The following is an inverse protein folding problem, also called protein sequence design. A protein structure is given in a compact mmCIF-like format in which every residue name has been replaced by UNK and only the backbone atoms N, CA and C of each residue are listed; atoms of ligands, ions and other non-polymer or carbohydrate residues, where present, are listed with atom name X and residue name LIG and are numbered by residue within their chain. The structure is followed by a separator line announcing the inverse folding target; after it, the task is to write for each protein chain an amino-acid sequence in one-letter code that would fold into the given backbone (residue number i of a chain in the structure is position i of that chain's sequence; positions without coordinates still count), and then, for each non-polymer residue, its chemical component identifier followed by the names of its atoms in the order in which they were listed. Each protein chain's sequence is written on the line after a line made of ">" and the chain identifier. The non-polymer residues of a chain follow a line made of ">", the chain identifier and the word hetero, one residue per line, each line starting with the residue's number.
data_IF_794248482922
#
_entry.id   IF_794248482922
#
_cell.length_a   1.000
_cell.length_b   1.000
_cell.length_c   1.000
_cell.angle_alpha   90.00
_cell.angle_beta   90.00
_cell.angle_gamma   90.00
#
_symmetry.space_group_name_H-M   'P 1'
#
loop_
_entity.id
_entity.type
_entity.pdbx_description
1 polymer ?
#
# COMPACT_ATOMS: atom_id res chain seq x y z
N UNK A 1 33.75 -4.54 -8.39
CA UNK A 1 34.09 -3.02 -8.51
C UNK A 1 33.14 -2.15 -7.79
N UNK A 2 32.86 -1.57 -6.80
CA UNK A 2 31.63 -0.61 -6.88
C UNK A 2 31.77 0.18 -6.99
N UNK A 3 31.17 1.05 -8.28
CA UNK A 3 31.17 2.14 -8.28
C UNK A 3 30.43 2.92 -7.16
N UNK A 4 30.78 3.65 -6.76
CA UNK A 4 29.90 4.55 -6.09
C UNK A 4 29.03 5.71 -6.97
N UNK A 5 27.60 5.26 -6.83
CA UNK A 5 26.48 5.87 -7.06
C UNK A 5 26.95 7.71 -7.07
N UNK A 6 27.30 8.43 -7.74
CA UNK A 6 27.19 10.30 -7.51
C UNK A 6 25.53 10.38 -8.01
N UNK A 7 24.97 10.84 -7.13
CA UNK A 7 23.98 11.71 -7.35
C UNK A 7 24.38 12.66 -8.04
N UNK A 8 23.38 13.58 -8.89
CA UNK A 8 23.99 14.93 -9.58
C UNK A 8 22.76 15.78 -8.97
N UNK A 9 23.47 17.01 -8.03
CA UNK A 9 22.09 17.69 -7.66
C UNK A 9 21.35 18.42 -8.94
N UNK A 10 20.75 19.61 -8.79
CA UNK A 10 19.67 20.20 -9.71
C UNK A 10 21.16 20.92 -10.30
N UNK A 11 20.77 20.82 -12.32
CA UNK A 11 21.52 21.43 -12.93
C UNK A 11 21.48 23.43 -12.93
N UNK A 12 22.62 23.77 -11.91
CA UNK A 12 22.17 25.82 -12.30
C UNK A 12 21.87 26.22 -13.63
N UNK A 13 20.84 26.48 -13.52
CA UNK A 13 20.42 27.46 -15.06
C UNK A 13 20.93 28.62 -15.32
N UNK A 14 22.61 28.29 -15.69
CA UNK A 14 22.90 29.70 -15.79
C UNK A 14 22.52 30.46 -16.91
N UNK A 15 21.96 31.81 -16.44
CA UNK A 15 21.48 32.85 -17.14
C UNK A 15 21.71 34.02 -16.43
N UNK A 16 22.94 34.68 -16.38
CA UNK A 16 22.93 35.98 -16.88
C UNK A 16 24.31 36.03 -16.32
N UNK A 17 25.26 36.47 -17.28
CA UNK A 17 26.68 36.83 -17.37
C UNK A 17 26.72 38.56 -16.96
N UNK A 18 27.99 38.26 -15.29
CA UNK A 18 28.79 39.29 -15.89
C UNK A 18 30.18 38.43 -15.58
N UNK A 19 31.28 39.00 -15.87
CA UNK A 19 32.72 39.08 -16.07
C UNK A 19 33.38 39.63 -14.30
N UNK A 20 34.51 38.51 -14.36
CA UNK A 20 35.35 39.60 -13.57
C UNK A 20 35.94 38.17 -12.44
N UNK A 21 37.24 38.38 -12.55
CA UNK A 21 38.61 37.81 -11.55
C UNK A 21 38.31 37.12 -10.63
N UNK A 22 39.23 35.67 -11.16
CA UNK A 22 40.10 35.35 -10.70
C UNK A 22 40.75 35.74 -9.00
N UNK A 23 40.67 34.92 -8.00
CA UNK A 23 42.05 35.25 -7.41
C UNK A 23 42.49 33.54 -6.86
N UNK A 24 43.73 32.86 -7.54
CA UNK A 24 44.24 31.99 -6.84
C UNK A 24 44.14 32.02 -5.35
N UNK A 25 43.52 30.41 -5.30
CA UNK A 25 44.01 30.12 -3.55
C UNK A 25 44.72 29.35 -3.61
N UNK A 26 45.95 29.28 -3.13
CA UNK A 26 47.07 28.04 -3.16
C UNK A 26 46.07 26.80 -1.84
N UNK A 27 46.37 25.64 -2.41
CA UNK A 27 45.66 24.56 -2.03
C UNK A 27 46.62 24.10 -0.93
N UNK A 28 46.54 24.59 0.60
CA UNK A 28 47.42 23.52 1.17
C UNK A 28 46.56 22.79 2.05
N UNK A 29 47.49 21.15 1.73
CA UNK A 29 46.97 19.74 1.79
C UNK A 29 46.47 19.56 3.36
N UNK A 30 45.81 19.62 4.37
CA UNK A 30 45.90 19.15 5.51
C UNK A 30 45.77 17.19 5.43
N UNK A 31 46.48 16.89 6.24
CA UNK A 31 46.34 15.18 6.71
C UNK A 31 45.37 14.76 7.32
N UNK A 32 45.42 13.86 7.48
CA UNK A 32 43.77 13.07 7.95
C UNK A 32 43.99 13.26 10.04
N UNK A 33 43.60 14.13 10.50
CA UNK A 33 43.20 14.19 11.86
C UNK A 33 41.32 13.56 12.13
N UNK A 34 41.64 12.29 12.63
CA UNK A 34 39.97 11.97 13.06
C UNK A 34 39.92 12.92 14.28
N UNK A 35 39.23 13.81 13.44
CA UNK A 35 38.62 14.74 15.21
C UNK A 35 37.02 13.92 15.05
N UNK A 36 36.71 13.62 16.61
CA UNK A 36 35.62 13.19 16.68
C UNK A 36 35.04 14.16 17.28
N UNK A 37 34.12 14.57 16.42
CA UNK A 37 33.40 15.87 16.54
C UNK A 37 32.56 15.57 17.95
N UNK A 38 32.47 16.52 18.86
CA UNK A 38 30.95 16.16 19.86
C UNK A 38 29.77 16.55 19.35
N UNK A 39 28.57 15.28 19.56
CA UNK A 39 27.75 15.14 19.23
C UNK A 39 26.57 16.78 18.90
N UNK A 40 27.42 17.55 20.28
CA UNK A 40 26.43 18.86 20.89
C UNK A 40 26.80 19.59 19.38
N UNK A 41 27.82 19.55 18.56
CA UNK A 41 28.04 20.74 17.46
C UNK A 41 27.01 20.15 16.26
N UNK A 42 26.90 19.13 16.42
CA UNK A 42 26.06 18.39 15.49
C UNK A 42 24.35 18.60 15.00
N UNK A 43 24.03 18.58 16.35
CA UNK A 43 23.16 19.30 16.91
C UNK A 43 22.64 20.27 16.88
N UNK A 44 22.91 21.50 17.01
CA UNK A 44 23.21 22.91 16.28
C UNK A 44 22.88 22.56 14.79
N UNK A 45 23.77 22.28 14.51
CA UNK A 45 23.88 22.15 12.67
C UNK A 45 22.04 22.00 12.04
N UNK A 46 21.35 20.94 13.20
CA UNK A 46 20.34 20.67 12.97
C UNK A 46 19.28 21.29 13.18
N UNK A 47 19.32 22.41 14.18
CA UNK A 47 18.71 23.49 14.04
C UNK A 47 17.74 22.43 15.55
N UNK A 48 18.21 21.72 16.20
CA UNK A 48 17.59 21.01 17.47
C UNK A 48 17.51 21.82 18.66
N UNK A 49 15.83 22.51 18.93
CA UNK A 49 15.96 23.24 20.16
C UNK A 49 15.33 22.62 20.83
N UNK A 50 15.47 22.57 22.33
CA UNK A 50 14.90 21.58 23.42
C UNK A 50 13.21 22.05 23.50
N UNK A 51 13.10 22.85 22.91
CA UNK A 51 11.28 23.73 23.03
C UNK A 51 10.56 23.47 22.16
N UNK A 52 10.84 22.28 21.21
CA UNK A 52 10.11 22.18 19.78
C UNK A 52 8.76 21.39 20.97
N UNK A 53 7.98 21.57 20.02
CA UNK A 53 6.40 21.20 20.51
C UNK A 53 5.81 19.43 20.12
N UNK A 54 6.02 18.72 21.04
CA UNK A 54 5.79 17.29 21.43
C UNK A 54 5.10 16.78 20.61
N UNK A 55 4.23 15.20 19.84
CA UNK A 55 3.09 14.90 19.11
C UNK A 55 4.06 13.62 19.45
N UNK A 56 2.46 12.31 18.63
CA UNK A 56 2.34 11.31 18.74
C UNK A 56 3.30 10.44 17.42
N UNK A 57 3.71 9.93 17.12
CA UNK A 57 4.29 9.08 15.49
C UNK A 57 2.66 8.16 15.09
N UNK A 58 2.69 7.64 14.19
CA UNK A 58 2.25 6.53 13.87
C UNK A 58 2.13 5.51 14.46
N UNK A 59 3.13 4.85 15.32
CA UNK A 59 3.13 3.94 15.92
C UNK A 59 2.83 4.70 17.35
N UNK A 60 2.70 5.64 18.01
CA UNK A 60 2.14 6.00 19.57
C UNK A 60 3.24 6.55 19.98
N UNK A 61 4.41 6.35 19.49
CA UNK A 61 5.50 6.90 20.26
C UNK A 61 5.77 8.77 20.26
N UNK A 62 6.34 8.86 21.24
CA UNK A 62 6.57 10.58 21.49
C UNK A 62 7.69 11.19 20.08
N UNK A 63 7.41 11.85 19.35
CA UNK A 63 8.47 12.87 18.86
C UNK A 63 8.00 14.34 18.40
N UNK A 64 8.90 14.90 18.03
CA UNK A 64 8.88 16.03 17.67
C UNK A 64 7.52 16.63 16.63
N UNK A 65 6.98 17.31 16.61
CA UNK A 65 6.47 17.73 15.40
C UNK A 65 6.73 18.41 14.07
N UNK A 66 8.01 19.43 14.68
CA UNK A 66 8.81 19.85 13.31
C UNK A 66 10.25 19.45 14.25
N UNK A 67 11.57 19.63 13.22
CA UNK A 67 12.95 19.90 13.95
C UNK A 67 13.63 20.72 13.21
N UNK A 68 12.55 21.59 12.93
CA UNK A 68 13.23 22.96 12.11
C UNK A 68 13.89 22.54 11.34
N UNK A 69 14.35 21.66 10.87
CA UNK A 69 15.05 21.43 9.64
C UNK A 69 13.85 20.58 8.44
N UNK A 70 13.47 21.11 6.88
CA UNK A 70 12.44 20.33 6.48
C UNK A 70 13.39 19.06 5.72
N UNK A 71 14.29 19.11 5.78
CA UNK A 71 15.11 17.71 5.14
C UNK A 71 15.22 16.65 6.28
N UNK A 72 14.77 17.05 7.68
CA UNK A 72 14.99 16.11 8.63
C UNK A 72 13.65 16.04 8.66
N UNK A 73 12.68 17.00 8.87
CA UNK A 73 11.06 16.25 9.02
C UNK A 73 10.57 15.58 7.62
N UNK A 74 11.11 15.95 6.47
CA UNK A 74 11.39 14.97 5.71
C UNK A 74 11.07 13.84 6.25
N UNK A 75 12.99 13.25 6.34
CA UNK A 75 13.15 12.15 7.03
C UNK A 75 12.38 11.23 7.89
N UNK A 76 11.85 12.15 9.07
CA UNK A 76 11.34 11.51 10.12
C UNK A 76 9.61 10.96 9.69
N UNK A 77 8.87 12.14 9.35
CA UNK A 77 7.44 12.25 9.44
C UNK A 77 6.81 11.33 7.90
N UNK A 78 7.90 11.27 6.28
CA UNK A 78 7.16 10.89 5.63
C UNK A 78 7.26 9.20 6.15
N UNK A 79 5.68 8.84 5.75
CA UNK A 79 5.45 7.47 6.51
C UNK A 79 4.72 6.91 5.41
N UNK A 80 4.40 5.36 5.63
CA UNK A 80 3.68 5.08 4.23
C UNK A 80 2.30 5.68 4.57
N UNK A 81 1.59 5.71 5.68
CA UNK A 81 0.46 6.28 5.29
C UNK A 81 0.44 8.05 4.71
N UNK A 82 1.19 9.01 4.75
CA UNK A 82 1.67 9.88 4.58
C UNK A 82 0.48 10.18 2.99
N UNK A 83 -0.55 10.88 3.29
CA UNK A 83 -1.06 11.25 1.76
C UNK A 83 0.25 12.21 0.54
N UNK A 84 -0.46 11.61 -0.66
CA UNK A 84 0.71 11.90 -1.91
C UNK A 84 1.21 13.45 -1.57
N UNK A 85 0.24 14.75 -1.58
CA UNK A 85 0.39 15.86 -1.32
C UNK A 85 0.68 16.54 0.00
N UNK A 86 0.49 16.00 0.72
CA UNK A 86 1.83 16.36 2.12
C UNK A 86 3.02 15.74 1.79
N UNK A 87 3.18 15.11 0.78
CA UNK A 87 4.54 14.30 0.84
C UNK A 87 5.07 15.51 -0.37
N UNK A 88 4.19 15.76 -1.34
CA UNK A 88 4.98 16.96 -2.05
C UNK A 88 4.89 18.39 -1.32
N UNK A 89 4.27 18.64 -0.50
CA UNK A 89 4.21 20.00 0.40
C UNK A 89 5.44 19.93 1.31
N UNK A 90 5.71 18.78 1.83
CA UNK A 90 7.41 18.62 2.53
C UNK A 90 8.62 17.94 1.07
N UNK A 91 8.24 17.94 0.45
CA UNK A 91 9.32 17.94 -0.62
C UNK A 91 9.44 19.43 -1.31
N UNK A 92 8.78 19.96 -0.95
CA UNK A 92 8.82 21.50 -1.77
C UNK A 92 9.62 22.69 -0.36
N UNK A 93 9.44 21.98 0.61
CA UNK A 93 9.95 22.61 2.11
C UNK A 93 11.45 22.36 2.10
N UNK A 94 11.42 20.98 1.61
CA UNK A 94 12.99 20.19 1.62
C UNK A 94 13.70 20.25 0.91
N UNK A 95 13.39 20.65 -0.73
CA UNK A 95 13.71 21.07 -1.83
C UNK A 95 14.47 22.57 -1.75
N UNK A 96 13.43 23.78 -1.11
CA UNK A 96 14.03 25.09 -0.91
C UNK A 96 14.79 25.04 -0.09
N UNK A 97 15.18 24.29 1.25
CA UNK A 97 16.47 24.44 1.99
C UNK A 97 17.17 23.61 1.60
N UNK A 98 17.25 22.42 0.59
CA UNK A 98 18.64 21.77 0.10
C UNK A 98 18.11 20.65 -0.63
N UNK A 99 18.32 21.16 -2.27
CA UNK A 99 18.08 20.14 -3.31
C UNK A 99 18.25 18.60 -3.59
N UNK A 100 20.10 18.51 -2.97
CA UNK A 100 20.75 17.87 -3.12
C UNK A 100 20.41 16.50 -2.26
N UNK A 101 20.39 17.35 -0.56
CA UNK A 101 20.08 16.43 0.20
C UNK A 101 18.28 15.85 -0.07
N UNK A 102 17.63 17.06 -0.23
CA UNK A 102 15.83 16.27 -0.78
C UNK A 102 15.88 14.99 -1.71
N UNK A 103 17.37 15.27 -2.90
CA UNK A 103 16.94 14.24 -3.50
C UNK A 103 17.89 12.73 -3.06
N UNK A 104 18.76 12.82 -2.09
CA UNK A 104 18.99 12.05 -1.22
C UNK A 104 18.11 11.08 -0.80
N UNK A 105 17.20 11.92 -0.08
CA UNK A 105 16.10 11.49 0.53
C UNK A 105 14.88 10.66 -0.07
N UNK A 106 14.59 11.14 -1.52
CA UNK A 106 14.15 10.55 -2.26
C UNK A 106 14.12 9.56 -2.77
N UNK A 107 15.79 9.12 -2.67
CA UNK A 107 16.57 8.13 -3.29
C UNK A 107 16.46 6.59 -1.86
N UNK A 108 16.53 7.42 -0.71
CA UNK A 108 16.15 7.00 0.83
C UNK A 108 14.70 6.12 0.44
N UNK A 109 14.08 6.68 -0.06
CA UNK A 109 12.03 6.16 0.09
C UNK A 109 12.28 4.89 -0.80
N UNK A 110 13.35 4.65 -2.24
CA UNK A 110 13.11 3.49 -2.55
C UNK A 110 14.49 2.34 -2.04
N UNK A 111 15.42 2.94 -0.82
CA UNK A 111 16.49 1.54 -0.78
C UNK A 111 15.62 0.72 -0.18
N UNK A 112 15.83 -0.45 -0.74
CA UNK A 112 15.79 -2.14 0.15
C UNK A 112 16.43 -2.28 0.11
N UNK A 113 18.05 -2.49 -0.19
CA UNK A 113 19.12 -3.08 0.56
C UNK A 113 19.61 -2.69 1.93
N UNK A 114 18.97 -2.60 3.04
CA UNK A 114 18.99 -1.84 3.95
C UNK A 114 19.84 -0.55 4.11
N UNK A 115 19.42 0.21 2.84
CA UNK A 115 19.97 1.57 2.63
C UNK A 115 18.91 2.39 2.82
N UNK A 116 16.84 1.74 2.76
CA UNK A 116 16.54 2.98 3.23
C UNK A 116 15.44 2.61 3.53
N UNK A 117 13.82 3.48 3.26
CA UNK A 117 12.61 2.95 4.13
C UNK A 117 11.80 1.57 3.31
N UNK A 118 12.56 2.03 2.30
CA UNK A 118 12.03 0.17 0.89
C UNK A 118 10.15 1.14 0.28
N UNK A 119 9.83 2.25 0.38
CA UNK A 119 8.82 2.88 0.71
C UNK A 119 8.46 2.95 -0.92
N UNK A 120 8.15 2.06 -1.73
CA UNK A 120 8.15 2.42 -3.28
C UNK A 120 6.41 3.69 -3.99
N UNK A 121 5.67 3.05 -3.02
CA UNK A 121 4.67 4.45 -3.26
C UNK A 121 5.01 5.69 -3.14
N UNK A 122 5.23 6.16 -2.17
CA UNK A 122 6.25 7.19 -1.83
C UNK A 122 7.55 7.73 -2.74
N UNK A 123 8.26 6.89 -3.24
CA UNK A 123 8.96 7.10 -3.77
C UNK A 123 8.61 7.67 -5.58
N UNK A 124 7.58 6.71 -5.56
CA UNK A 124 6.72 7.33 -7.21
C UNK A 124 6.18 8.76 -6.96
N UNK A 125 5.37 8.89 -6.09
CA UNK A 125 4.97 9.78 -5.93
C UNK A 125 5.83 11.40 -5.86
N UNK A 126 7.36 10.99 -5.50
CA UNK A 126 8.22 11.94 -4.82
C UNK A 126 8.73 12.06 -6.83
N UNK A 127 8.96 10.59 -7.35
CA UNK A 127 9.12 11.02 -8.98
C UNK A 127 8.72 11.42 -9.68
N UNK A 128 7.15 11.49 -9.71
CA UNK A 128 6.09 12.49 -10.18
C UNK A 128 6.26 13.85 -9.75
N UNK A 129 6.56 14.01 -8.64
CA UNK A 129 6.90 15.81 -8.12
C UNK A 129 7.88 16.23 -8.87
N UNK A 130 9.40 15.31 -8.94
CA UNK A 130 10.37 15.74 -10.08
C UNK A 130 9.83 15.84 -11.04
N UNK A 131 9.03 15.41 -11.90
CA UNK A 131 8.93 14.96 -13.36
C UNK A 131 8.24 16.59 -13.21
N UNK A 132 7.17 16.90 -12.48
CA UNK A 132 6.48 18.10 -12.73
C UNK A 132 7.03 18.99 -12.10
N UNK A 133 8.09 19.47 -11.48
CA UNK A 133 9.04 20.53 -10.86
C UNK A 133 10.25 20.67 -11.39
N UNK A 134 11.03 19.52 -11.84
CA UNK A 134 12.42 19.64 -12.09
C UNK A 134 12.85 18.06 -12.83
N UNK A 135 12.39 18.20 -13.83
CA UNK A 135 12.14 17.19 -15.25
C UNK A 135 13.65 16.58 -15.56
N UNK A 136 14.56 17.67 -15.56
CA UNK A 136 16.03 18.01 -16.18
C UNK A 136 16.57 17.16 -15.04
N UNK A 137 16.40 17.05 -13.54
CA UNK A 137 17.22 16.49 -12.47
C UNK A 137 16.64 15.06 -12.33
N UNK A 138 15.74 14.59 -12.72
CA UNK A 138 15.26 13.56 -12.89
C UNK A 138 15.83 12.82 -13.91
N UNK A 139 15.65 13.57 -15.28
CA UNK A 139 16.51 12.81 -16.14
C UNK A 139 17.80 12.58 -16.05
N UNK A 140 18.74 13.50 -15.33
CA UNK A 140 20.06 13.78 -15.28
C UNK A 140 20.29 12.55 -14.14
N UNK A 141 19.50 12.15 -13.08
CA UNK A 141 19.84 11.37 -11.91
C UNK A 141 18.76 10.03 -12.36
N UNK A 142 18.23 9.76 -13.41
CA UNK A 142 17.75 8.26 -13.87
C UNK A 142 18.56 7.05 -13.53
N UNK A 143 19.83 7.26 -13.78
CA UNK A 143 20.92 6.20 -13.57
C UNK A 143 20.66 5.82 -11.51
N UNK A 144 21.36 6.91 -11.09
CA UNK A 144 21.14 7.05 -9.75
C UNK A 144 19.94 6.50 -9.09
N UNK A 145 18.90 7.02 -9.28
CA UNK A 145 17.63 6.18 -8.76
C UNK A 145 17.32 4.85 -9.16
N UNK A 146 18.35 4.40 -10.29
CA UNK A 146 17.61 3.06 -10.63
C UNK A 146 18.81 2.22 -9.79
N UNK A 147 20.19 2.43 -9.43
CA UNK A 147 20.87 1.57 -8.41
C UNK A 147 20.33 2.02 -7.20
N UNK A 148 19.91 2.75 -6.58
CA UNK A 148 18.96 2.45 -4.93
C UNK A 148 17.92 1.92 -5.12
N UNK A 149 17.06 1.57 -6.20
CA UNK A 149 15.47 1.19 -6.44
C UNK A 149 16.43 -0.39 -7.26
N UNK A 150 15.48 -0.20 -8.48
CA UNK A 150 15.29 -1.29 -9.36
C UNK A 150 15.25 -0.65 -10.76
N UNK A 151 15.88 -1.33 -11.89
CA UNK A 151 15.90 -0.83 -12.47
C UNK A 151 13.47 -1.02 -13.41
N UNK A 152 12.78 -2.05 -12.82
CA UNK A 152 11.36 -2.18 -12.93
C UNK A 152 10.52 -0.72 -12.49
N UNK A 153 11.19 0.28 -11.69
CA UNK A 153 10.91 1.39 -11.27
C UNK A 153 10.99 2.17 -11.85
N UNK A 154 11.35 2.64 -13.53
CA UNK A 154 11.57 3.43 -14.26
C UNK A 154 10.51 3.27 -15.06
N UNK A 155 10.31 2.08 -15.14
CA UNK A 155 9.08 1.55 -15.89
C UNK A 155 7.84 2.20 -15.52
N UNK A 156 7.66 2.11 -14.46
CA UNK A 156 6.38 2.26 -13.14
C UNK A 156 6.36 3.64 -13.33
N UNK A 157 7.73 4.17 -13.23
CA UNK A 157 7.56 5.80 -13.01
C UNK A 157 6.86 6.51 -14.47
N UNK A 158 7.81 6.07 -15.87
CA UNK A 158 7.05 6.08 -16.76
C UNK A 158 5.42 6.14 -17.38
N UNK A 159 5.13 5.06 -16.94
CA UNK A 159 3.54 4.75 -16.51
C UNK A 159 2.47 5.80 -15.60
N UNK A 160 3.05 5.80 -14.49
CA UNK A 160 2.21 6.71 -13.55
C UNK A 160 2.41 8.44 -14.20
N UNK A 161 3.88 8.47 -15.04
CA UNK A 161 3.35 10.15 -15.95
C UNK A 161 2.30 10.00 -16.58
N UNK A 162 2.00 8.80 -17.52
CA UNK A 162 1.09 8.56 -18.67
C UNK A 162 -0.03 8.87 -17.74
N UNK A 163 -0.60 7.93 -17.11
CA UNK A 163 -2.07 7.16 -16.61
C UNK A 163 -2.34 8.06 -15.17
N UNK A 164 -1.30 8.28 -14.51
CA UNK A 164 -1.72 9.05 -12.80
C UNK A 164 -1.07 8.30 -12.21
N UNK A 165 -0.91 8.91 -10.94
CA UNK A 165 -0.41 7.92 -9.55
C UNK A 165 -0.81 6.84 -8.91
N UNK A 166 -2.32 7.15 -9.68
CA UNK A 166 -3.00 5.50 -8.29
C UNK A 166 -3.41 5.01 -9.33
N UNK A 167 -2.92 4.63 -10.63
CA UNK A 167 -3.55 3.50 -11.94
C UNK A 167 -3.41 2.36 -11.29
N UNK A 168 -2.11 1.79 -10.63
CA UNK A 168 -2.15 0.62 -9.94
C UNK A 168 -3.06 0.33 -8.87
N UNK A 169 -4.00 1.48 -8.02
CA UNK A 169 -4.85 1.01 -7.49
C UNK A 169 -6.26 1.05 -8.01
N UNK A 170 -6.52 1.35 -9.12
CA UNK A 170 -7.44 1.60 -9.69
C UNK A 170 -7.31 -0.08 -10.27
N UNK A 171 -6.85 -0.01 -10.68
CA UNK A 171 -6.49 -1.06 -11.85
C UNK A 171 -6.58 -2.65 -10.61
N UNK A 172 -6.50 -2.40 -9.42
CA UNK A 172 -6.52 -3.49 -8.34
C UNK A 172 -7.60 -3.52 -8.16
N UNK A 173 -8.46 -2.30 -7.64
CA UNK A 173 -9.85 -2.24 -7.38
C UNK A 173 -10.68 -2.85 -8.33
N UNK A 174 -10.30 -2.81 -9.89
CA UNK A 174 -11.45 -3.13 -10.45
C UNK A 174 -10.91 -5.24 -10.61
N UNK A 175 -9.94 -5.42 -10.87
CA UNK A 175 -9.67 -6.87 -10.78
C UNK A 175 -10.07 -7.54 -9.71
N UNK A 176 -10.28 -6.68 -8.23
CA UNK A 176 -11.04 -7.08 -7.23
C UNK A 176 -12.91 -7.14 -7.15
N UNK A 177 -13.13 -6.70 -8.04
CA UNK A 177 -14.46 -6.31 -8.36
C UNK A 177 -15.12 -7.52 -8.90
N UNK A 178 -13.92 -7.61 -10.70
CA UNK A 178 -14.47 -8.35 -11.40
C UNK A 178 -14.17 -9.53 -10.56
N UNK A 179 -12.84 -10.33 -9.83
CA UNK A 179 -13.14 -11.77 -8.85
C UNK A 179 -14.11 -11.67 -8.38
N UNK A 180 -14.73 -10.79 -7.21
CA UNK A 180 -15.95 -11.26 -6.43
C UNK A 180 -16.92 -10.98 -7.50
N UNK A 181 -17.16 -10.45 -8.59
CA UNK A 181 -18.53 -10.79 -9.64
C UNK A 181 -18.62 -12.63 -9.88
N UNK A 182 -17.39 -12.52 -10.27
CA UNK A 182 -17.00 -14.09 -10.85
C UNK A 182 -17.70 -15.24 -9.61
N UNK A 183 -16.89 -14.76 -8.28
CA UNK A 183 -17.56 -15.39 -7.80
C UNK A 183 -19.10 -15.86 -7.46
N UNK A 184 -19.43 -14.39 -7.27
CA UNK A 184 -20.76 -14.17 -6.73
C UNK A 184 -21.93 -15.10 -8.34
N UNK A 185 -21.21 -14.79 -9.36
CA UNK A 185 -21.76 -15.20 -10.43
C UNK A 185 -21.57 -17.17 -10.18
N UNK A 186 -21.00 -17.69 -9.79
CA UNK A 186 -20.22 -18.92 -9.67
C UNK A 186 -21.55 -19.57 -8.37
N UNK A 187 -21.54 -18.94 -7.70
CA UNK A 187 -22.70 -18.88 -6.29
C UNK A 187 -23.60 -18.96 -6.94
N UNK A 188 -24.52 -17.87 -7.83
CA UNK A 188 -25.67 -17.69 -8.32
C UNK A 188 -26.26 -18.87 -8.39
N UNK A 189 -25.16 -19.29 -9.93
CA UNK A 189 -25.29 -20.59 -10.79
C UNK A 189 -25.62 -21.95 -9.80
N UNK A 190 -25.13 -22.11 -9.15
CA UNK A 190 -25.11 -23.66 -8.15
C UNK A 190 -26.60 -22.90 -7.30
N UNK A 191 -27.34 -21.64 -6.77
CA UNK A 191 -28.65 -21.26 -6.04
C UNK A 191 -29.71 -21.64 -7.31
N UNK A 192 -29.06 -21.10 -8.53
CA UNK A 192 -30.29 -21.68 -9.29
C UNK A 192 -30.27 -23.16 -10.30
N UNK A 193 -29.38 -23.86 -10.14
CA UNK A 193 -28.93 -25.23 -10.03
C UNK A 193 -29.96 -25.99 -9.26
N UNK A 194 -29.97 -25.38 -8.27
CA UNK A 194 -30.83 -26.22 -6.87
C UNK A 194 -32.55 -26.02 -7.15
N UNK A 195 -32.73 -24.69 -6.95
CA UNK A 195 -33.99 -24.31 -7.33
C UNK A 195 -34.31 -25.02 -8.45
N UNK A 196 -34.00 -25.10 -9.51
CA UNK A 196 -34.70 -25.40 -10.54
C UNK A 196 -34.82 -27.27 -10.47
N UNK A 197 -33.89 -27.50 -9.88
CA UNK A 197 -34.32 -29.07 -9.87
C UNK A 197 -35.54 -29.31 -8.22
N UNK A 198 -36.12 -27.82 -7.71
CA UNK A 198 -36.95 -27.92 -6.68
C UNK A 198 -38.30 -27.59 -7.78
N UNK A 199 -38.52 -26.58 -8.62
CA UNK A 199 -39.25 -26.67 -9.33
C UNK A 199 -39.58 -27.94 -10.11
N UNK A 200 -38.86 -28.71 -11.30
CA UNK A 200 -38.81 -29.93 -11.34
C UNK A 200 -39.30 -30.99 -10.82
N UNK A 201 -39.39 -31.15 -9.13
CA UNK A 201 -39.61 -31.93 -8.68
C UNK A 201 -40.88 -31.93 -8.15
N UNK A 202 -41.41 -30.46 -8.27
CA UNK A 202 -43.00 -30.48 -7.90
C UNK A 202 -43.62 -30.63 -9.32
N UNK A 203 -43.24 -30.47 -10.39
CA UNK A 203 -43.75 -30.49 -11.77
C UNK A 203 -43.85 -32.78 -11.91
N UNK A 204 -42.94 -33.37 -11.28
CA UNK A 204 -42.66 -34.54 -11.65
C UNK A 204 -44.35 -34.93 -10.38
N UNK A 205 -44.06 -34.36 -9.09
CA UNK A 205 -45.03 -34.86 -7.95
C UNK A 205 -46.53 -34.33 -8.88
N UNK A 206 -46.99 -33.66 -9.20
CA UNK A 206 -48.24 -33.08 -9.68
C UNK A 206 -48.71 -34.05 -11.22
N UNK A 207 -47.70 -34.86 -11.48
CA UNK A 207 -47.83 -35.83 -12.67
C UNK A 207 -47.90 -37.06 -12.19
N UNK A 208 -47.43 -37.33 -11.10
CA UNK A 208 -47.22 -39.14 -10.72
C UNK A 208 -48.28 -39.09 -9.39
N UNK A 209 -49.41 -37.79 -8.84
CA UNK A 209 -50.21 -38.54 -8.51
C UNK A 209 -51.31 -39.15 -9.06
N UNK A 210 -51.21 -40.01 -9.83
CA UNK A 210 -52.10 -40.93 -10.74
C UNK A 210 -51.43 -42.19 -10.52
N UNK A 211 -50.91 -42.27 -9.41
CA UNK A 211 -50.70 -44.05 -8.96
C UNK A 211 -50.23 -44.07 -7.52
N UNK A 212 -50.75 -45.00 -6.46
CA UNK A 212 -50.58 -45.71 -5.45
C UNK A 212 -50.57 -45.46 -4.33
N UNK A 213 -51.73 -45.78 -3.91
CA UNK A 213 -51.52 -45.17 -2.02
C UNK A 213 -50.65 -46.22 -1.44
N UNK A 214 -49.80 -45.95 -0.56
CA UNK A 214 -48.36 -46.91 0.45
C UNK A 214 -49.56 -47.34 1.47
N UNK A 215 -49.44 -48.93 1.23
CA UNK A 215 -49.81 -50.06 2.56
C UNK A 215 -49.30 -50.35 3.99
N UNK A 216 -48.36 -49.03 4.05
CA UNK A 216 -47.68 -48.56 5.38
C UNK A 216 -47.51 -47.35 5.94
N UNK A 217 -48.27 -47.02 7.17
CA UNK A 217 -48.55 -45.68 7.41
C UNK A 217 -47.57 -45.21 8.11
N UNK A 218 -46.77 -46.19 8.63
CA UNK A 218 -44.94 -45.70 9.23
C UNK A 218 -44.29 -45.19 8.14
N UNK A 219 -44.08 -45.73 7.34
CA UNK A 219 -43.77 -44.97 5.86
C UNK A 219 -43.99 -43.39 5.27
N UNK A 220 -45.09 -43.50 5.84
CA UNK A 220 -45.99 -41.74 5.03
C UNK A 220 -45.47 -41.07 6.04
N UNK A 221 -45.39 -41.33 7.12
CA UNK A 221 -44.91 -40.50 8.32
C UNK A 221 -43.37 -40.42 8.26
N UNK A 222 -42.40 -41.30 7.73
CA UNK A 222 -41.20 -40.81 7.68
C UNK A 222 -40.85 -39.77 6.51
N UNK A 223 -41.25 -40.08 5.56
CA UNK A 223 -42.08 -39.06 4.51
C UNK A 223 -41.78 -37.54 4.54
N UNK A 224 -43.06 -37.32 5.57
CA UNK A 224 -43.49 -36.22 4.97
C UNK A 224 -42.56 -35.38 6.61
N UNK A 225 -42.14 -36.13 7.32
CA UNK A 225 -41.36 -36.06 8.20
C UNK A 225 -39.44 -35.04 7.51
N UNK A 226 -39.26 -35.68 6.94
CA UNK A 226 -38.14 -35.23 5.98
C UNK A 226 -38.62 -34.48 5.23
N UNK A 227 -39.74 -33.88 4.64
CA UNK A 227 -39.77 -32.81 3.71
C UNK A 227 -40.20 -31.55 4.67
N UNK A 228 -40.49 -31.81 5.58
CA UNK A 228 -41.00 -30.86 6.76
C UNK A 228 -39.73 -30.42 6.61
N UNK A 229 -38.78 -30.96 7.64
CA UNK A 229 -36.78 -30.40 8.22
C UNK A 229 -36.25 -29.94 7.19
N UNK A 230 -36.43 -30.67 6.32
CA UNK A 230 -35.87 -30.19 4.76
C UNK A 230 -36.22 -28.36 4.52
N UNK A 231 -37.56 -28.18 4.58
CA UNK A 231 -38.39 -26.74 3.98
C UNK A 231 -37.55 -26.08 5.76
N UNK A 232 -37.60 -26.65 6.62
CA UNK A 232 -37.04 -25.74 7.40
C UNK A 232 -36.07 -25.03 7.60
N UNK A 233 -34.85 -26.02 7.40
CA UNK A 233 -33.55 -25.71 6.77
C UNK A 233 -33.41 -25.02 5.71
N UNK A 234 -34.15 -24.63 4.69
CA UNK A 234 -33.68 -23.86 3.71
C UNK A 234 -33.84 -22.65 4.27
N UNK A 235 -35.16 -22.09 4.55
CA UNK A 235 -35.78 -20.72 4.99
C UNK A 235 -34.71 -20.17 6.01
N UNK A 236 -34.07 -20.77 7.11
CA UNK A 236 -33.44 -20.39 8.04
C UNK A 236 -32.19 -20.40 7.43
N UNK A 237 -31.92 -20.82 6.73
CA UNK A 237 -30.79 -20.25 5.72
C UNK A 237 -30.90 -18.51 4.73
N UNK A 238 -31.94 -18.43 4.05
CA UNK A 238 -32.52 -16.93 3.63
C UNK A 238 -32.78 -16.10 4.30
N UNK A 239 -32.93 -16.63 5.89
CA UNK A 239 -32.75 -15.18 6.90
C UNK A 239 -31.96 -14.82 7.08
N UNK A 240 -30.70 -15.63 7.46
CA UNK A 240 -29.56 -15.32 8.09
C UNK A 240 -28.50 -14.58 7.45
N UNK A 241 -28.61 -13.15 8.13
CA UNK A 241 -27.42 -12.25 7.87
C UNK A 241 -26.15 -12.43 7.99
N UNK A 242 -25.41 -11.79 7.22
CA UNK A 242 -23.62 -12.49 6.82
C UNK A 242 -23.04 -11.94 8.40
N UNK A 243 -22.46 -12.94 8.60
CA UNK A 243 -21.83 -13.03 10.24
C UNK A 243 -20.34 -12.56 10.00
N UNK A 244 -20.07 -11.63 10.34
CA UNK A 244 -18.55 -11.17 10.08
C UNK A 244 -17.30 -12.17 10.46
N UNK A 245 -16.52 -12.37 9.67
CA UNK A 245 -15.66 -13.12 9.74
C UNK A 245 -15.02 -13.58 11.14
N UNK A 246 -14.60 -12.70 11.74
CA UNK A 246 -14.02 -13.33 12.81
C UNK A 246 -14.72 -14.18 13.61
N UNK A 247 -16.56 -13.98 13.85
CA UNK A 247 -16.93 -14.28 14.71
C UNK A 247 -17.59 -15.98 13.84
N UNK A 248 -17.03 -15.73 12.47
CA UNK A 248 -17.77 -17.04 11.62
C UNK A 248 -16.07 -18.25 11.96
N UNK A 249 -15.34 -17.50 12.24
CA UNK A 249 -14.15 -18.87 12.85
C UNK A 249 -14.31 -19.11 14.07
N UNK A 250 -14.68 -18.54 15.11
CA UNK A 250 -14.85 -18.46 16.43
C UNK A 250 -15.88 -20.11 16.54
N UNK A 251 -16.95 -19.61 16.10
CA UNK A 251 -18.13 -20.92 15.66
C UNK A 251 -17.62 -22.27 14.82
N UNK A 252 -16.91 -21.86 14.17
CA UNK A 252 -16.02 -23.11 13.12
C UNK A 252 -15.52 -24.35 14.32
N UNK A 253 -14.34 -23.13 14.93
CA UNK A 253 -12.99 -23.99 16.14
C UNK A 253 -14.39 -24.78 16.92
N UNK A 254 -15.12 -24.03 17.69
CA UNK A 254 -16.28 -24.50 18.80
C UNK A 254 -16.76 -26.05 18.11
N UNK A 255 -16.92 -25.87 16.83
CA UNK A 255 -18.14 -26.67 16.10
C UNK A 255 -16.97 -27.94 16.22
N UNK A 256 -15.99 -27.79 15.93
CA UNK A 256 -15.04 -28.76 15.94
C UNK A 256 -14.32 -29.51 16.58
N UNK A 257 -14.04 -28.55 17.80
CA UNK A 257 -14.15 -29.36 19.54
C UNK A 257 -14.88 -29.79 19.79
N UNK A 258 -16.55 -29.63 19.07
CA UNK A 258 -17.62 -30.22 19.72
C UNK A 258 -17.43 -31.61 19.04
N UNK A 259 -17.06 -31.63 18.25
CA UNK A 259 -16.79 -33.00 17.21
C UNK A 259 -16.04 -34.14 17.39
N UNK A 260 -14.84 -33.19 18.29
CA UNK A 260 -13.42 -33.99 19.21
C UNK A 260 -14.24 -34.70 20.38
N UNK A 261 -14.87 -34.03 20.80
CA UNK A 261 -15.44 -34.86 22.08
C UNK A 261 -16.27 -35.71 22.15
N UNK A 262 -16.61 -36.05 21.50
CA UNK A 262 -17.57 -36.83 20.99
C UNK A 262 -17.03 -38.37 20.14
#
# INVERSE_FOLDING_TARGET
>A
MTTSTKILGPPSVAGAALSGDKPQTTVTIPSPQTSIEPLIVKSQTLGLTDDQPMGLSEQGSDTYLSFGNPCLDFFFHIVPSTPADKLADQLNLAWAQDPLTALNLICNLRGVRGTGKSDKERFYAAALWLYTHHPKTLSLNARALAEFGYFKDFVEILYRINEGLDVRKKANLERREERAARVMAKRMRRYAHIYRHDENEDEEDENSEAGEEPEDEEAGVRITQKAKNSKKSVEASATAKPIDKETARAMRKEREAAKAAK
#
